data_IF_078402454082
#
_entry.id   IF_078402454082
#
_cell.length_a   1.000
_cell.length_b   1.000
_cell.length_c   1.000
_cell.angle_alpha   90.00
_cell.angle_beta   90.00
_cell.angle_gamma   90.00
#
_symmetry.space_group_name_H-M   'P 1'
#
loop_
_entity.id
_entity.type
_entity.pdbx_description
1 polymer ?
#
# COMPACT_ATOMS: atom_id res chain seq x y z
N UNK A 1 19.60 4.64 8.96
CA UNK A 1 18.25 5.57 8.34
C UNK A 1 17.42 5.01 9.44
N UNK A 2 16.57 6.36 9.56
CA UNK A 2 15.36 6.47 10.16
C UNK A 2 14.52 6.39 8.62
N UNK A 3 13.45 5.13 8.81
CA UNK A 3 12.58 5.23 7.62
C UNK A 3 11.26 6.18 7.76
N UNK A 4 11.00 6.61 7.00
CA UNK A 4 10.31 7.75 6.57
C UNK A 4 8.53 7.15 6.84
N UNK A 5 8.00 7.93 7.25
CA UNK A 5 6.55 7.72 7.75
C UNK A 5 5.39 8.34 6.98
N UNK A 6 5.24 7.49 6.00
CA UNK A 6 4.01 7.99 4.98
C UNK A 6 2.94 8.87 5.84
N UNK A 7 2.42 10.24 5.47
CA UNK A 7 1.32 10.99 5.70
C UNK A 7 0.02 10.87 5.26
N UNK A 8 -0.67 10.53 6.75
CA UNK A 8 -1.85 10.07 6.34
C UNK A 8 -2.94 10.98 6.88
N UNK A 9 -3.32 11.74 5.51
CA UNK A 9 -4.63 13.04 6.03
C UNK A 9 -5.66 12.43 6.42
N UNK A 10 -6.73 12.83 6.97
CA UNK A 10 -8.16 12.67 7.43
C UNK A 10 -8.61 11.73 5.70
N UNK A 11 -9.64 11.20 5.93
CA UNK A 11 -9.85 10.37 5.13
C UNK A 11 -11.44 10.79 5.14
N UNK A 12 -12.22 10.74 3.97
CA UNK A 12 -13.59 10.74 4.04
C UNK A 12 -14.45 9.55 4.97
N UNK A 13 -15.39 9.75 5.33
CA UNK A 13 -16.17 8.74 6.09
C UNK A 13 -17.05 7.58 5.26
N UNK A 14 -16.21 6.47 5.78
CA UNK A 14 -16.16 4.90 5.16
C UNK A 14 -15.21 4.93 4.61
N UNK A 15 -13.98 5.22 4.68
CA UNK A 15 -12.63 5.03 4.24
C UNK A 15 -12.21 4.39 5.19
N UNK A 16 -10.95 3.99 5.10
CA UNK A 16 -9.79 3.45 6.56
C UNK A 16 -8.33 3.66 5.77
N UNK A 17 -7.65 4.06 6.51
CA UNK A 17 -5.95 3.84 5.94
C UNK A 17 -5.21 2.33 6.16
N UNK A 18 -5.31 1.42 4.75
CA UNK A 18 -4.77 -0.26 5.17
C UNK A 18 -3.17 0.29 5.15
N UNK A 19 -2.28 -0.22 6.76
CA UNK A 19 -0.70 0.12 6.64
C UNK A 19 -0.67 -1.31 5.96
N UNK A 20 0.33 -1.18 4.85
CA UNK A 20 1.28 -2.64 4.61
C UNK A 20 2.67 -2.59 4.77
N UNK A 21 3.16 -3.67 4.65
CA UNK A 21 4.76 -3.59 4.24
C UNK A 21 5.32 -3.37 3.07
N UNK A 22 4.61 -4.93 2.58
CA UNK A 22 4.42 -5.30 0.99
C UNK A 22 3.20 -4.96 0.45
N UNK A 23 3.26 -4.52 -0.92
CA UNK A 23 2.10 -4.51 -1.68
C UNK A 23 2.51 -5.55 -3.17
N UNK A 24 1.66 -5.88 -3.39
CA UNK A 24 1.82 -6.30 -5.01
C UNK A 24 1.27 -5.15 -6.13
N UNK A 25 2.10 -5.25 -7.01
CA UNK A 25 2.15 -4.55 -8.40
C UNK A 25 0.36 -4.69 -8.98
N UNK A 26 0.00 -3.83 -9.11
CA UNK A 26 -1.48 -4.30 -9.99
C UNK A 26 -1.27 -4.83 -11.37
N UNK A 27 -2.36 -5.92 -11.27
CA UNK A 27 -2.15 -6.69 -12.52
C UNK A 27 -2.12 -5.66 -13.99
N UNK A 28 -1.48 -5.87 -14.94
CA UNK A 28 -1.83 -5.45 -16.22
C UNK A 28 -2.88 -6.74 -16.71
N UNK A 29 -3.89 -6.33 -17.45
CA UNK A 29 -4.43 -7.04 -18.11
C UNK A 29 -3.62 -7.99 -18.87
N UNK A 30 -3.92 -9.16 -18.53
CA UNK A 30 -3.01 -10.43 -19.17
C UNK A 30 -2.10 -11.16 -17.92
N UNK A 31 -1.50 -10.53 -17.09
CA UNK A 31 -0.41 -11.03 -16.38
C UNK A 31 -0.90 -12.02 -15.34
N UNK A 32 -0.58 -13.00 -15.36
CA UNK A 32 -0.87 -13.70 -14.24
C UNK A 32 -0.29 -13.84 -12.85
N UNK A 33 -0.92 -14.01 -11.76
CA UNK A 33 -0.66 -13.29 -10.18
C UNK A 33 0.60 -13.95 -9.85
N UNK A 34 1.51 -15.05 -10.46
CA UNK A 34 2.31 -14.92 -10.13
C UNK A 34 3.96 -14.26 -10.76
N UNK A 35 3.14 -13.92 -11.59
CA UNK A 35 4.31 -12.24 -12.34
C UNK A 35 4.58 -11.35 -11.65
N UNK A 36 3.30 -11.29 -10.91
CA UNK A 36 2.99 -9.48 -9.64
C UNK A 36 4.22 -9.25 -9.06
N UNK A 37 4.96 -8.55 -9.22
CA UNK A 37 6.52 -8.12 -7.97
C UNK A 37 5.71 -7.92 -6.99
N UNK A 38 6.27 -7.99 -5.93
CA UNK A 38 6.38 -7.68 -4.64
C UNK A 38 7.03 -6.40 -4.05
N UNK A 39 6.33 -5.32 -3.84
CA UNK A 39 7.87 -4.12 -3.49
C UNK A 39 7.50 -3.83 -2.41
N UNK A 40 8.53 -3.60 -1.40
CA UNK A 40 9.04 -3.75 0.00
C UNK A 40 9.23 -2.18 0.27
N UNK A 41 8.09 -1.35 1.24
CA UNK A 41 8.24 -0.10 1.57
C UNK A 41 9.75 0.18 1.78
N UNK A 42 10.06 -0.43 2.85
CA UNK A 42 11.88 -0.83 3.49
C UNK A 42 12.72 -0.31 2.09
N UNK A 43 12.74 -0.84 0.99
CA UNK A 43 13.72 -1.01 0.16
C UNK A 43 13.72 0.72 -0.61
N UNK A 44 12.26 1.64 -0.39
CA UNK A 44 12.01 2.52 -0.75
C UNK A 44 12.49 3.90 0.21
N UNK A 45 13.04 3.03 1.50
CA UNK A 45 13.37 4.47 2.77
C UNK A 45 11.92 4.67 3.41
N UNK A 46 10.68 3.82 3.46
CA UNK A 46 9.39 4.31 3.89
C UNK A 46 9.27 3.07 4.80
N UNK A 47 8.18 3.29 6.07
CA UNK A 47 7.92 2.58 7.36
C UNK A 47 6.60 1.08 6.47
N UNK A 48 6.11 2.28 5.82
CA UNK A 48 5.27 0.88 5.20
C UNK A 48 4.37 1.69 4.20
N UNK A 49 3.64 1.44 3.31
CA UNK A 49 2.48 1.36 2.37
C UNK A 49 1.80 2.05 3.49
N UNK A 50 0.77 3.01 3.00
CA UNK A 50 -0.46 3.29 3.28
C UNK A 50 -1.39 3.63 2.41
N UNK A 51 -2.33 3.45 2.03
CA UNK A 51 -3.46 3.42 0.94
C UNK A 51 -5.08 3.52 1.87
N UNK A 52 -6.22 4.56 1.15
CA UNK A 52 -7.31 4.38 1.66
C UNK A 52 -7.75 3.16 0.94
N UNK A 53 -8.73 2.64 1.79
CA UNK A 53 -9.80 1.42 1.36
C UNK A 53 -11.05 1.76 2.14
N UNK A 54 -11.94 1.12 1.17
CA UNK A 54 -13.36 1.29 1.15
C UNK A 54 -13.60 0.49 2.46
N UNK A 55 -14.46 1.06 3.76
CA UNK A 55 -15.14 0.08 4.74
C UNK A 55 -16.41 0.19 4.29
N UNK A 56 -16.63 -1.68 4.02
CA UNK A 56 -18.07 -1.91 4.28
C UNK A 56 -18.72 -1.61 5.04
N UNK A 57 -19.56 -0.54 4.85
CA UNK A 57 -20.37 -0.59 6.13
C UNK A 57 -21.43 -1.96 5.86
#
# INVERSE_FOLDING_TARGET
MELKTISTPELPAGYRWCKCRYRKTRAKAGTPDSERKVLDAHAYGYKCWSFPVRTKK
#
